data_IF_700558669607
#
_entry.id   IF_700558669607
#
_cell.length_a   1.000
_cell.length_b   1.000
_cell.length_c   1.000
_cell.angle_alpha   90.00
_cell.angle_beta   90.00
_cell.angle_gamma   90.00
#
_symmetry.space_group_name_H-M   'P 1'
#
loop_
_entity.id
_entity.type
_entity.pdbx_description
1 polymer ?
#
# COMPACT_ATOMS: atom_id res chain seq x y z
N UNK A 1 -2.16 5.57 14.34
CA UNK A 1 -1.61 6.28 15.21
C UNK A 1 -0.24 6.85 14.16
N UNK A 2 0.38 6.22 13.88
CA UNK A 2 1.71 6.51 13.41
C UNK A 2 1.11 6.72 11.44
N UNK A 3 0.60 6.04 10.83
CA UNK A 3 -0.14 6.59 9.54
C UNK A 3 -0.59 7.85 9.43
N UNK A 4 -1.02 8.62 10.72
CA UNK A 4 -1.51 9.72 10.15
C UNK A 4 -0.07 10.65 10.46
N UNK A 5 0.30 10.30 10.80
CA UNK A 5 1.81 10.97 10.75
C UNK A 5 2.66 11.34 9.41
N UNK A 6 2.41 10.17 8.83
CA UNK A 6 3.17 10.26 7.28
C UNK A 6 1.75 10.76 6.06
N UNK A 7 0.71 10.49 6.13
CA UNK A 7 -0.10 11.38 5.52
C UNK A 7 -0.05 12.84 5.60
N UNK A 8 0.22 13.55 7.20
CA UNK A 8 0.48 14.96 7.39
C UNK A 8 1.71 15.33 6.76
N UNK A 9 2.66 14.72 6.89
CA UNK A 9 4.01 15.43 6.39
C UNK A 9 4.01 15.09 4.57
N UNK A 10 3.09 14.19 3.70
CA UNK A 10 2.80 14.05 2.38
C UNK A 10 1.97 15.46 2.10
N UNK A 11 0.72 15.71 2.63
CA UNK A 11 -0.06 17.16 2.25
C UNK A 11 0.88 18.09 2.81
N UNK A 12 1.99 18.16 3.56
CA UNK A 12 2.70 19.32 3.93
C UNK A 12 3.88 19.38 3.05
N UNK A 13 3.50 18.34 1.98
CA UNK A 13 5.43 18.29 1.54
C UNK A 13 6.70 18.21 1.50
N UNK A 14 6.35 17.57 3.01
CA UNK A 14 7.78 17.44 3.58
C UNK A 14 8.25 16.09 3.28
N UNK A 15 7.21 15.26 2.65
CA UNK A 15 7.83 13.75 2.11
C UNK A 15 6.63 13.58 0.42
N UNK A 16 7.73 13.26 -0.49
CA UNK A 16 6.83 13.06 -1.92
C UNK A 16 7.65 11.68 -2.49
N UNK A 17 6.60 10.97 -3.19
CA UNK A 17 6.79 9.43 -3.84
C UNK A 17 7.85 10.18 -4.75
N UNK A 18 8.87 9.88 -4.79
CA UNK A 18 9.81 9.90 -5.86
C UNK A 18 9.04 9.28 -7.55
N UNK A 19 8.04 8.41 -7.78
CA UNK A 19 7.48 7.74 -9.05
C UNK A 19 5.83 9.11 -8.81
N UNK A 20 5.65 9.86 -10.01
CA UNK A 20 4.77 10.32 -10.31
C UNK A 20 3.08 9.53 -9.86
N UNK A 21 3.24 8.05 -10.01
CA UNK A 21 2.00 7.08 -10.58
C UNK A 21 2.19 6.32 -9.24
N UNK A 22 2.99 6.56 -7.95
CA UNK A 22 2.73 5.94 -6.64
C UNK A 22 1.82 7.73 -5.65
N UNK A 23 2.73 8.56 -6.21
CA UNK A 23 1.76 10.24 -5.94
C UNK A 23 0.12 9.87 -6.19
N UNK A 24 -0.03 9.42 -7.11
CA UNK A 24 -1.60 9.47 -7.50
C UNK A 24 -2.52 8.48 -6.76
N UNK A 25 -1.18 7.61 -6.26
CA UNK A 25 -2.00 6.56 -5.35
C UNK A 25 -1.69 6.30 -3.51
N UNK A 26 -0.98 7.68 -3.31
CA UNK A 26 -0.48 7.68 -2.26
C UNK A 26 -1.85 7.73 -1.14
N UNK A 27 -2.62 8.17 -1.56
CA UNK A 27 -3.79 7.93 -0.67
C UNK A 27 -4.63 6.57 -0.36
N UNK A 28 -4.72 5.99 -1.24
CA UNK A 28 -4.85 4.25 -1.49
C UNK A 28 -4.11 3.77 -0.61
N UNK A 29 -3.00 3.64 -1.11
CA UNK A 29 -1.54 3.04 0.12
C UNK A 29 -1.67 3.07 1.51
N UNK A 30 -1.84 4.54 1.61
CA UNK A 30 -2.52 4.59 2.92
C UNK A 30 -3.32 3.77 3.66
N UNK A 31 -4.24 3.79 2.89
CA UNK A 31 -5.52 3.46 3.55
C UNK A 31 -5.44 1.90 3.64
N UNK A 32 -4.35 1.22 2.96
CA UNK A 32 -4.81 -0.26 3.17
C UNK A 32 -3.30 -0.54 4.32
N UNK A 33 -2.24 0.29 4.55
CA UNK A 33 -1.35 0.59 6.08
C UNK A 33 -2.47 0.34 6.81
N UNK A 34 -3.45 1.59 7.13
CA UNK A 34 -3.66 1.64 8.27
C UNK A 34 -4.97 0.42 8.28
N UNK A 35 -5.89 -0.13 7.13
CA UNK A 35 -6.51 -1.33 7.48
C UNK A 35 -6.31 -1.97 7.97
N UNK A 36 -5.14 -2.50 7.38
CA UNK A 36 -4.12 -3.86 8.15
C UNK A 36 -3.59 -3.62 9.68
N UNK A 37 -3.77 -2.57 10.20
CA UNK A 37 -3.22 -2.35 11.80
C UNK A 37 -1.99 -2.34 11.75
N UNK A 38 -1.40 -1.70 10.50
CA UNK A 38 0.56 -1.66 10.35
C UNK A 38 1.17 -3.44 10.13
N UNK A 39 0.05 -4.33 9.91
CA UNK A 39 0.58 -5.83 9.41
C UNK A 39 1.43 -5.23 8.11
N UNK A 40 0.44 -4.79 7.10
CA UNK A 40 1.58 -4.13 6.18
C UNK A 40 2.36 -2.75 5.56
N UNK A 41 3.77 -3.21 5.15
CA UNK A 41 4.15 -1.62 4.94
C UNK A 41 3.66 -1.04 3.74
N UNK A 42 4.50 0.15 3.44
CA UNK A 42 3.94 0.71 2.47
C UNK A 42 4.26 0.12 0.82
N UNK A 43 5.23 -0.50 1.11
CA UNK A 43 5.53 -1.12 -0.59
C UNK A 43 4.61 -2.16 -0.60
N UNK A 44 4.07 -3.48 0.37
CA UNK A 44 3.07 -4.67 0.33
C UNK A 44 1.55 -3.84 0.04
N UNK A 45 1.00 -2.51 0.81
CA UNK A 45 -0.07 -1.64 0.56
C UNK A 45 0.07 -1.35 -0.85
N UNK A 46 1.31 -0.77 -1.39
CA UNK A 46 1.84 -0.60 -3.36
C UNK A 46 1.05 -1.55 -3.68
N UNK A 47 1.81 -3.32 -3.53
CA UNK A 47 1.26 -4.34 -4.46
C UNK A 47 -0.16 -4.88 -4.09
N UNK A 48 -1.19 -4.30 -2.76
CA UNK A 48 -2.68 -4.47 -2.89
C UNK A 48 -3.48 -3.65 -4.11
N UNK A 49 -2.70 -2.54 -3.84
CA UNK A 49 -3.71 -1.15 -4.67
C UNK A 49 -3.56 -1.58 -5.89
N UNK A 50 -2.27 -2.09 -6.64
CA UNK A 50 -2.14 -2.60 -8.04
C UNK A 50 -2.79 -3.67 -8.53
N UNK A 51 -3.59 -4.29 -7.62
CA UNK A 51 -3.57 -5.22 -7.87
C UNK A 51 -5.18 -5.19 -7.60
N UNK A 52 -5.79 -4.41 -6.90
CA UNK A 52 -6.88 -4.12 -7.45
C UNK A 52 -7.15 -3.26 -8.17
N UNK A 53 -6.34 -2.55 -8.66
CA UNK A 53 -6.71 -1.63 -9.87
C UNK A 53 -6.67 -2.46 -11.57
N UNK A 54 -6.20 -3.65 -11.34
CA UNK A 54 -5.88 -4.83 -12.40
C UNK A 54 -4.75 -4.39 -12.95
N UNK A 55 -3.55 -3.43 -12.26
CA UNK A 55 -2.37 -2.92 -13.01
C UNK A 55 -1.14 -4.19 -12.96
N UNK A 56 -2.07 -5.26 -11.96
CA UNK A 56 -0.76 -6.51 -11.84
C UNK A 56 -1.58 -7.66 -11.78
N UNK A 57 -1.17 -8.96 -12.16
CA UNK A 57 -1.90 -9.80 -11.70
C UNK A 57 -1.40 -10.62 -10.22
N UNK A 58 -1.44 -11.92 -10.22
CA UNK A 58 -1.45 -12.76 -8.98
C UNK A 58 0.10 -12.47 -8.16
N UNK A 59 0.57 -12.15 -7.17
CA UNK A 59 1.99 -11.64 -6.85
C UNK A 59 2.43 -13.20 -6.16
N UNK A 60 3.84 -13.52 -6.64
CA UNK A 60 4.56 -14.48 -5.81
C UNK A 60 5.14 -13.78 -4.87
N UNK A 61 5.09 -14.43 -3.57
CA UNK A 61 5.32 -13.91 -2.91
C UNK A 61 5.61 -14.56 -1.51
N UNK A 62 6.80 -14.60 -0.35
CA UNK A 62 6.98 -15.21 0.67
C UNK A 62 6.19 -14.77 2.09
N UNK A 63 6.00 -13.53 1.68
CA UNK A 63 5.42 -12.58 2.65
C UNK A 63 3.95 -13.08 2.88
N UNK A 64 3.74 -13.81 4.08
CA UNK A 64 2.08 -14.23 4.84
C UNK A 64 1.20 -12.73 5.15
N UNK A 65 1.91 -12.07 5.58
CA UNK A 65 0.76 -10.77 5.95
C UNK A 65 0.34 -10.45 5.16
N UNK A 66 1.02 -10.23 3.63
CA UNK A 66 -0.02 -10.22 2.51
C UNK A 66 -1.55 -10.36 2.24
N UNK A 67 -1.72 -12.05 2.87
CA UNK A 67 -2.99 -12.72 3.24
C UNK A 67 -3.89 -11.94 3.99
N UNK A 68 -3.37 -10.87 4.63
CA UNK A 68 -4.16 -10.35 5.87
C UNK A 68 -5.06 -8.89 5.08
N UNK A 69 -4.65 -8.42 3.66
CA UNK A 69 -5.58 -7.64 2.73
C UNK A 69 -6.39 -8.23 2.16
N UNK A 70 -7.51 -7.56 2.35
CA UNK A 70 -9.11 -8.86 1.53
C UNK A 70 -8.80 -8.28 -0.16
N UNK A 71 -9.04 -9.55 -0.52
CA UNK A 71 -9.24 -10.13 -1.92
C UNK A 71 -7.73 -9.91 -2.37
N UNK A 72 -6.54 -9.81 -1.64
CA UNK A 72 -5.19 -10.20 -2.50
C UNK A 72 -5.14 -11.53 -2.88
N UNK A 73 -4.64 -11.93 -3.89
CA UNK A 73 -4.48 -12.78 -4.77
C UNK A 73 -2.80 -13.22 -4.56
N UNK A 74 -2.22 -13.90 -4.11
CA UNK A 74 -0.60 -14.43 -3.97
C UNK A 74 -0.57 -16.07 -4.74
N UNK A 75 0.44 -16.01 -5.12
CA UNK A 75 1.08 -17.18 -6.40
C UNK A 75 1.23 -18.10 -4.95
N UNK A 76 0.62 -18.91 -4.53
CA UNK A 76 1.40 -20.61 -4.26
C UNK A 76 2.45 -20.18 -2.89
#
# INVERSE_FOLDING_TARGET
>A
MATSVVRRWHEAGQIAPVSGDVGRRFGAIMDVVEASAGALNFNDALLVVLQREGAIGDVASFDRALDTAEGFRRLG
#
